data_IF_893758117462
#
_entry.id   IF_893758117462
#
_cell.length_a   1.000
_cell.length_b   1.000
_cell.length_c   1.000
_cell.angle_alpha   90.00
_cell.angle_beta   90.00
_cell.angle_gamma   90.00
#
_symmetry.space_group_name_H-M   'P 1'
#
loop_
_entity.id
_entity.type
_entity.pdbx_description
1 polymer ?
#
# COMPACT_ATOMS: atom_id res chain seq x y z
N UNK A 1 78.62 -11.65 19.79
CA UNK A 1 77.40 -11.38 19.62
C UNK A 1 77.41 -10.80 18.17
N UNK A 2 76.57 -12.10 17.38
CA UNK A 2 76.43 -11.55 15.96
C UNK A 2 75.05 -10.98 15.70
N UNK A 3 74.85 -9.59 15.08
CA UNK A 3 73.65 -8.98 14.77
C UNK A 3 72.92 -9.59 13.42
N UNK A 4 71.85 -10.19 13.41
CA UNK A 4 71.08 -10.70 12.03
C UNK A 4 70.61 -9.89 11.84
N UNK A 5 69.67 -9.23 10.62
CA UNK A 5 69.30 -9.10 9.74
C UNK A 5 67.60 -9.45 10.29
N UNK A 6 66.29 -8.62 10.03
CA UNK A 6 65.18 -9.10 10.20
C UNK A 6 64.25 -7.85 9.23
N UNK A 7 65.10 -7.71 7.73
CA UNK A 7 64.62 -6.82 7.04
C UNK A 7 63.34 -7.53 6.01
N UNK A 8 62.23 -7.19 6.83
CA UNK A 8 61.25 -7.36 6.60
C UNK A 8 60.65 -6.93 4.96
N UNK A 9 60.34 -7.69 3.69
CA UNK A 9 60.33 -6.93 2.15
C UNK A 9 59.13 -7.27 2.01
N UNK A 10 58.07 -7.43 2.45
CA UNK A 10 56.46 -7.41 2.18
C UNK A 10 55.95 -6.26 2.32
N UNK A 11 56.34 -4.96 2.87
CA UNK A 11 55.44 -3.72 2.50
C UNK A 11 55.12 -3.23 1.11
N UNK A 12 55.52 -3.56 0.07
CA UNK A 12 55.79 -3.06 -1.56
C UNK A 12 54.65 -3.94 -2.24
N UNK A 13 53.40 -4.25 -2.06
CA UNK A 13 52.24 -4.37 -3.09
C UNK A 13 51.92 -2.79 -3.46
N UNK A 14 51.38 -2.86 -4.23
CA UNK A 14 51.18 -1.71 -5.04
C UNK A 14 49.46 -1.35 -4.56
N UNK A 15 49.31 -0.38 -4.38
CA UNK A 15 47.91 -0.08 -3.73
C UNK A 15 46.90 -0.20 -5.08
N UNK A 16 46.12 -0.91 -5.37
CA UNK A 16 45.05 -1.19 -6.94
C UNK A 16 44.74 0.02 -6.61
N UNK A 17 45.01 1.16 -7.78
CA UNK A 17 44.30 2.51 -8.02
C UNK A 17 42.85 2.18 -7.84
N UNK A 18 42.05 2.52 -7.60
CA UNK A 18 40.40 3.23 -7.14
C UNK A 18 39.52 2.79 -8.66
N UNK A 19 40.91 2.91 -9.95
CA UNK A 19 40.17 2.91 -10.89
C UNK A 19 39.97 1.52 -11.53
N UNK A 20 41.26 0.73 -11.08
CA UNK A 20 41.16 -0.70 -11.51
C UNK A 20 40.18 -1.72 -11.12
N UNK A 21 39.74 -1.27 -9.50
CA UNK A 21 38.50 -1.96 -9.26
C UNK A 21 37.10 -1.36 -9.96
N UNK A 22 37.02 -0.41 -10.32
CA UNK A 22 35.82 -0.02 -10.97
C UNK A 22 35.88 -0.66 -12.89
N UNK A 23 37.06 -0.37 -13.07
CA UNK A 23 37.25 -0.76 -14.30
C UNK A 23 36.81 -2.48 -14.83
N UNK A 24 36.82 -3.00 -13.15
CA UNK A 24 37.04 -4.46 -13.06
C UNK A 24 35.47 -4.79 -12.85
N UNK A 25 34.46 -4.29 -12.42
CA UNK A 25 32.87 -3.80 -12.26
C UNK A 25 32.05 -3.44 -13.23
N UNK A 26 32.93 -3.48 -14.37
CA UNK A 26 31.81 -2.97 -15.63
C UNK A 26 32.29 -4.11 -16.67
N UNK A 27 33.23 -4.60 -16.54
CA UNK A 27 32.68 -6.10 -17.72
C UNK A 27 32.36 -7.20 -17.01
N UNK A 28 31.51 -7.72 -16.30
CA UNK A 28 30.87 -8.87 -15.93
C UNK A 28 29.76 -8.58 -15.51
N UNK A 29 28.82 -8.93 -16.15
CA UNK A 29 27.11 -8.82 -16.65
C UNK A 29 26.28 -7.43 -17.28
N UNK A 30 25.43 -7.76 -18.53
CA UNK A 30 24.84 -6.90 -18.80
C UNK A 30 23.76 -6.47 -17.53
N UNK A 31 24.61 -5.12 -17.10
CA UNK A 31 24.40 -4.34 -15.68
C UNK A 31 22.51 -3.99 -15.88
N UNK A 32 21.88 -4.60 -15.74
CA UNK A 32 19.97 -4.56 -15.95
C UNK A 32 20.27 -4.76 -13.94
N UNK A 33 20.23 -3.42 -13.45
CA UNK A 33 19.71 -3.53 -11.77
C UNK A 33 18.61 -4.58 -11.66
N UNK A 34 19.30 -5.78 -11.06
CA UNK A 34 18.41 -6.72 -10.59
C UNK A 34 17.40 -5.93 -9.32
N UNK A 35 16.14 -5.83 -9.56
CA UNK A 35 15.32 -5.35 -9.18
C UNK A 35 14.77 -5.79 -7.54
N UNK A 36 15.14 -7.10 -7.43
CA UNK A 36 14.97 -8.40 -6.34
C UNK A 36 15.26 -8.34 -4.47
N UNK A 37 16.55 -7.97 -4.65
CA UNK A 37 17.01 -8.12 -2.92
C UNK A 37 16.53 -7.13 -2.33
N UNK A 38 15.62 -6.74 -2.17
CA UNK A 38 14.47 -5.31 -1.64
C UNK A 38 14.10 -6.54 -0.41
N UNK A 39 14.07 -6.57 0.87
CA UNK A 39 13.33 -7.95 2.23
C UNK A 39 14.12 -9.21 2.31
N UNK A 40 15.26 -9.04 1.75
CA UNK A 40 16.33 -10.56 1.93
C UNK A 40 15.05 -11.87 1.71
N UNK A 41 14.18 -11.91 0.67
CA UNK A 41 13.23 -12.68 0.48
C UNK A 41 14.04 -13.27 -1.13
N UNK A 42 14.92 -14.31 -1.24
CA UNK A 42 15.45 -14.75 -2.45
C UNK A 42 14.69 -15.07 -3.86
N UNK A 43 13.73 -14.02 -3.88
CA UNK A 43 12.89 -13.94 -5.43
C UNK A 43 13.46 -14.08 -6.05
N UNK A 44 15.01 -14.02 -6.50
CA UNK A 44 15.40 -13.74 -7.66
C UNK A 44 16.68 -14.93 -7.70
N UNK A 45 16.71 -15.96 -6.84
CA UNK A 45 17.84 -17.29 -7.55
C UNK A 45 17.06 -17.95 -8.26
N UNK A 46 18.13 -18.13 -9.84
CA UNK A 46 18.48 -19.01 -10.80
C UNK A 46 17.63 -20.00 -10.41
N UNK A 47 15.79 -20.56 -10.62
CA UNK A 47 15.43 -21.68 -10.35
C UNK A 47 14.10 -21.81 -9.40
N UNK A 48 14.02 -20.21 -8.63
CA UNK A 48 13.02 -19.97 -7.83
C UNK A 48 11.72 -20.21 -8.81
N UNK A 49 11.07 -20.90 -8.52
CA UNK A 49 9.89 -21.19 -8.88
C UNK A 49 8.63 -20.22 -8.14
N UNK A 50 9.35 -18.96 -8.03
CA UNK A 50 8.13 -17.97 -6.82
C UNK A 50 7.24 -18.13 -8.03
N UNK A 51 5.70 -18.08 -6.95
CA UNK A 51 4.44 -18.41 -7.93
C UNK A 51 3.83 -16.71 -7.88
N UNK A 52 4.91 -15.86 -7.63
CA UNK A 52 4.42 -14.64 -7.03
C UNK A 52 5.02 -13.49 -8.74
N UNK A 53 4.17 -13.30 -8.85
CA UNK A 53 4.84 -11.87 -10.43
C UNK A 53 5.77 -10.66 -9.74
N UNK A 54 6.77 -10.83 -10.99
CA UNK A 54 7.99 -10.79 -10.71
C UNK A 54 7.68 -9.03 -11.03
N UNK A 55 8.40 -8.01 -10.06
CA UNK A 55 7.70 -6.67 -10.29
C UNK A 55 8.46 -6.09 -11.50
N UNK A 56 9.05 -6.73 -12.51
CA UNK A 56 9.39 -6.51 -13.67
C UNK A 56 8.17 -6.91 -14.60
N UNK A 57 7.34 -7.47 -14.51
CA UNK A 57 6.03 -8.10 -15.52
C UNK A 57 5.52 -6.85 -16.12
N UNK A 58 5.67 -5.48 -15.34
CA UNK A 58 4.63 -4.28 -16.09
C UNK A 58 5.96 -3.90 -17.16
N UNK A 59 4.84 -2.95 -18.24
CA UNK A 59 6.23 -2.44 -19.29
C UNK A 59 6.82 -1.68 -18.44
N UNK A 60 8.50 -1.47 -19.13
CA UNK A 60 9.39 -0.51 -18.40
C UNK A 60 9.20 1.02 -18.54
N UNK A 61 7.98 1.53 -19.32
CA UNK A 61 7.85 3.16 -19.64
C UNK A 61 6.90 3.16 -18.24
N UNK A 62 5.77 2.09 -17.85
CA UNK A 62 5.34 2.73 -16.59
C UNK A 62 6.23 2.13 -14.89
N UNK A 63 7.75 1.68 -15.15
CA UNK A 63 8.11 1.35 -14.35
C UNK A 63 9.64 2.35 -13.96
N UNK A 64 10.04 2.74 -15.29
CA UNK A 64 11.41 3.54 -15.66
C UNK A 64 11.62 5.14 -15.86
N UNK A 65 11.72 6.51 -15.47
CA UNK A 65 11.56 7.15 -16.29
C UNK A 65 11.33 7.95 -14.98
N UNK A 66 11.53 9.69 -15.39
CA UNK A 66 11.07 10.74 -14.82
C UNK A 66 9.43 10.76 -14.46
N UNK A 67 9.54 11.46 -13.98
CA UNK A 67 7.78 11.44 -13.17
C UNK A 67 7.17 12.56 -14.09
N UNK A 68 5.68 12.53 -15.00
CA UNK A 68 5.16 13.18 -15.53
C UNK A 68 4.89 14.43 -14.91
N UNK A 69 4.98 15.66 -15.73
CA UNK A 69 4.27 16.92 -15.15
C UNK A 69 2.97 16.62 -14.82
N UNK A 70 1.76 15.90 -15.23
CA UNK A 70 0.27 15.27 -15.19
C UNK A 70 0.46 15.18 -13.40
N UNK A 71 1.40 14.06 -12.76
CA UNK A 71 1.89 13.51 -11.62
C UNK A 71 2.18 14.42 -10.87
N UNK A 72 2.80 15.46 -11.34
CA UNK A 72 3.56 16.79 -10.59
C UNK A 72 2.39 17.71 -10.09
N UNK A 73 1.77 18.11 -11.39
CA UNK A 73 0.32 18.86 -10.96
C UNK A 73 -0.43 18.53 -10.22
N UNK A 74 -0.85 17.07 -10.10
CA UNK A 74 -1.85 16.91 -9.01
C UNK A 74 -1.32 16.41 -8.13
N UNK A 75 -0.33 16.09 -7.97
CA UNK A 75 -0.02 15.98 -6.43
C UNK A 75 -0.02 17.45 -5.79
N UNK A 76 0.65 18.36 -6.85
CA UNK A 76 0.84 19.73 -6.18
C UNK A 76 -1.04 20.16 -5.91
N UNK A 77 -1.93 20.25 -6.72
CA UNK A 77 -2.88 20.21 -6.45
C UNK A 77 -4.05 19.63 -5.38
N UNK A 78 -3.36 18.16 -5.07
CA UNK A 78 -4.03 16.88 -4.61
C UNK A 78 -3.45 17.55 -2.51
N UNK A 79 -2.45 18.10 -2.69
CA UNK A 79 -1.43 19.18 -1.20
C UNK A 79 -2.17 20.24 -0.89
N UNK A 80 -2.12 21.18 -2.19
CA UNK A 80 -3.43 22.08 -2.29
C UNK A 80 -4.45 22.25 -1.70
N UNK A 81 -5.37 21.63 -2.19
CA UNK A 81 -6.86 20.88 -2.09
C UNK A 81 -6.79 20.53 0.12
N UNK A 82 -6.15 19.83 0.18
CA UNK A 82 -6.06 19.01 1.62
C UNK A 82 -6.00 20.14 2.62
N UNK A 83 -4.46 21.21 2.28
CA UNK A 83 -4.21 22.20 3.37
C UNK A 83 -5.45 23.25 3.28
N UNK A 84 -5.82 23.72 2.43
CA UNK A 84 -6.70 24.68 1.62
C UNK A 84 -7.81 24.83 2.53
N UNK A 85 -8.57 23.27 2.44
CA UNK A 85 -9.83 22.59 2.79
C UNK A 85 -9.65 22.25 4.60
N UNK A 86 -8.38 22.62 4.76
CA UNK A 86 -8.64 21.91 6.25
C UNK A 86 -9.01 22.96 7.61
N UNK A 87 -9.13 24.19 7.32
CA UNK A 87 -9.99 25.02 8.30
C UNK A 87 -11.68 24.77 8.14
N UNK A 88 -12.14 24.18 6.92
CA UNK A 88 -13.51 23.53 6.21
C UNK A 88 -13.63 22.04 7.51
N UNK A 89 -12.94 21.22 7.51
CA UNK A 89 -12.76 20.15 8.04
C UNK A 89 -13.05 20.27 9.58
N UNK A 90 -11.63 21.36 10.03
CA UNK A 90 -12.30 21.58 11.49
C UNK A 90 -12.74 22.34 11.96
N UNK A 91 -13.93 22.71 11.45
CA UNK A 91 -15.25 23.63 11.57
C UNK A 91 -15.98 22.35 12.00
N UNK A 92 -15.96 20.79 11.20
CA UNK A 92 -16.98 20.02 11.70
C UNK A 92 -16.37 18.93 12.53
N UNK A 93 -15.47 19.23 13.52
CA UNK A 93 -14.48 18.16 14.56
C UNK A 93 -15.71 18.43 15.57
N UNK A 94 -16.81 19.77 15.52
CA UNK A 94 -17.54 19.33 16.42
C UNK A 94 -18.51 18.62 16.60
N UNK A 95 -18.99 18.02 14.96
CA UNK A 95 -19.91 17.25 14.75
C UNK A 95 -19.62 15.61 15.25
N UNK A 96 -18.24 15.07 15.53
CA UNK A 96 -17.49 14.15 16.32
C UNK A 96 -18.16 13.90 17.74
N UNK A 97 -18.79 14.86 18.05
CA UNK A 97 -19.01 14.63 19.59
C UNK A 97 -20.78 14.37 19.58
N UNK A 98 -21.61 14.52 18.27
CA UNK A 98 -22.58 14.49 18.16
C UNK A 98 -22.90 12.58 18.19
N UNK A 99 -21.40 11.81 17.53
CA UNK A 99 -22.10 10.35 17.56
C UNK A 99 -22.63 9.58 18.53
N UNK A 100 -23.87 9.04 19.13
CA UNK A 100 -24.16 8.72 19.99
C UNK A 100 -23.07 7.17 19.70
N UNK A 101 -22.85 7.31 21.65
CA UNK A 101 -22.00 5.90 21.25
C UNK A 101 -22.81 4.79 20.98
N UNK A 102 -21.92 3.38 20.60
CA UNK A 102 -22.23 2.22 20.46
C UNK A 102 -22.92 1.48 21.83
N UNK A 103 -23.71 0.74 21.36
CA UNK A 103 -24.45 -0.17 22.29
C UNK A 103 -23.28 -1.06 22.69
N UNK A 104 -23.95 -1.81 23.86
CA UNK A 104 -22.78 -2.95 24.54
C UNK A 104 -22.88 -3.29 23.29
N UNK A 105 -23.89 -4.31 23.02
CA UNK A 105 -24.03 -5.71 21.52
C UNK A 105 -23.07 -5.10 20.51
N UNK A 106 -23.31 -3.84 20.02
CA UNK A 106 -22.58 -3.42 18.86
C UNK A 106 -21.18 -3.22 19.30
N UNK A 107 -20.56 -2.71 20.83
CA UNK A 107 -19.32 -2.66 21.13
C UNK A 107 -18.65 -4.41 20.80
N UNK A 108 -19.35 -5.42 21.46
CA UNK A 108 -18.81 -7.06 21.78
C UNK A 108 -19.11 -7.16 19.91
N UNK A 109 -19.57 -7.14 19.16
CA UNK A 109 -19.50 -7.31 18.19
C UNK A 109 -18.49 -6.81 17.15
N UNK A 110 -17.82 -5.67 17.03
CA UNK A 110 -16.92 -5.04 16.80
C UNK A 110 -15.58 -5.85 17.62
N UNK A 111 -15.70 -5.98 19.22
CA UNK A 111 -14.15 -7.02 19.72
C UNK A 111 -14.08 -8.30 19.06
N UNK A 112 -15.01 -8.71 18.90
CA UNK A 112 -15.28 -10.01 18.36
C UNK A 112 -14.39 -10.09 16.96
N UNK A 113 -14.76 -8.70 15.94
CA UNK A 113 -14.16 -8.52 14.44
C UNK A 113 -13.05 -8.32 14.96
N UNK A 114 -12.63 -6.92 15.49
CA UNK A 114 -11.11 -6.89 16.08
C UNK A 114 -10.23 -7.75 16.51
N UNK A 115 -10.83 -9.02 17.28
CA UNK A 115 -9.48 -10.44 17.31
C UNK A 115 -9.52 -10.97 16.50
N UNK A 116 -10.53 -11.43 15.40
CA UNK A 116 -10.53 -11.94 14.13
C UNK A 116 -9.45 -11.44 13.31
N UNK A 117 -9.59 -10.19 12.82
CA UNK A 117 -8.80 -9.33 12.23
C UNK A 117 -7.39 -9.21 12.55
N UNK A 118 -7.27 -9.65 13.63
CA UNK A 118 -6.07 -8.93 14.75
C UNK A 118 -5.14 -10.21 14.19
N UNK A 119 -5.75 -11.51 14.04
CA UNK A 119 -5.89 -13.03 13.89
C UNK A 119 -4.97 -13.25 12.88
N UNK A 120 -5.93 -13.29 11.86
CA UNK A 120 -5.57 -12.26 10.22
C UNK A 120 -4.15 -12.19 10.12
N UNK A 121 -4.23 -11.25 10.63
CA UNK A 121 -2.78 -9.87 10.60
C UNK A 121 -1.51 -11.00 10.99
N UNK A 122 -2.05 -11.53 11.78
CA UNK A 122 -0.80 -12.07 13.14
C UNK A 122 -0.19 -13.25 11.72
N UNK A 123 -0.88 -13.93 11.49
CA UNK A 123 -1.21 -15.11 10.03
C UNK A 123 -0.60 -14.49 9.53
N UNK A 124 -0.41 -13.67 8.55
CA UNK A 124 -0.26 -13.29 7.87
C UNK A 124 1.23 -12.88 7.74
N UNK A 125 1.59 -11.93 9.17
CA UNK A 125 2.93 -11.97 9.56
C UNK A 125 3.96 -13.31 10.05
N UNK A 126 3.12 -14.01 10.24
CA UNK A 126 4.49 -15.52 10.53
C UNK A 126 4.15 -16.22 9.25
N UNK A 127 3.38 -16.10 8.46
CA UNK A 127 3.22 -16.80 7.42
C UNK A 127 4.46 -16.37 5.91
N UNK A 128 4.38 -14.76 5.80
CA UNK A 128 4.55 -14.08 4.62
C UNK A 128 5.49 -12.88 4.85
N UNK A 129 5.56 -12.64 6.23
CA UNK A 129 6.55 -11.14 7.26
C UNK A 129 5.35 -9.90 7.06
N UNK A 130 6.33 -9.04 7.03
CA UNK A 130 5.94 -8.02 7.45
C UNK A 130 5.59 -7.12 5.76
N UNK A 131 6.45 -7.81 5.24
CA UNK A 131 6.16 -6.90 3.72
C UNK A 131 4.53 -6.69 3.40
N UNK A 132 3.31 -7.65 3.30
CA UNK A 132 2.08 -7.17 2.32
C UNK A 132 1.61 -6.21 3.20
N UNK A 133 2.36 -5.59 4.57
CA UNK A 133 1.40 -4.22 5.42
C UNK A 133 2.18 -3.01 4.34
N UNK A 134 3.07 -3.01 3.82
CA UNK A 134 2.92 -1.89 2.56
C UNK A 134 2.13 -1.82 1.78
N UNK A 135 1.54 -2.57 1.11
CA UNK A 135 0.02 -2.40 0.54
C UNK A 135 -0.88 -1.64 1.19
N UNK A 136 -1.89 -0.70 -0.13
CA UNK A 136 -2.74 -0.25 0.26
C UNK A 136 -3.89 -1.31 0.96
N UNK A 137 -4.08 -2.87 0.22
CA UNK A 137 -5.22 -3.37 0.93
C UNK A 137 -5.11 -3.49 2.70
N UNK A 138 -3.98 -4.26 2.74
CA UNK A 138 -3.47 -4.36 3.99
C UNK A 138 -3.55 -2.88 5.05
N UNK A 139 -3.08 -2.06 4.59
CA UNK A 139 -3.27 -0.59 5.49
C UNK A 139 -4.79 -0.54 5.39
N UNK A 140 -5.58 -0.35 5.06
CA UNK A 140 -6.71 -0.59 4.96
C UNK A 140 -7.62 -1.65 5.45
N UNK A 141 -7.00 -2.79 5.58
CA UNK A 141 -7.69 -3.61 6.63
C UNK A 141 -6.70 -3.69 8.32
N UNK A 142 -5.76 -2.73 8.63
CA UNK A 142 -5.18 -2.78 9.55
C UNK A 142 -6.17 -1.18 9.94
N UNK A 143 -6.72 -0.31 9.35
CA UNK A 143 -6.91 0.61 9.76
C UNK A 143 -8.61 0.47 10.38
N UNK A 144 -9.39 -0.92 9.40
CA UNK A 144 -11.03 -1.13 10.08
C UNK A 144 -10.43 -1.97 10.94
N UNK A 145 -9.64 -2.93 11.57
CA UNK A 145 -9.29 -3.67 12.51
C UNK A 145 -8.76 -2.49 13.86
N UNK A 146 -8.13 -1.74 13.70
CA UNK A 146 -8.06 -0.20 14.40
C UNK A 146 -9.54 0.42 14.73
N UNK A 147 -10.05 0.90 13.93
CA UNK A 147 -11.57 1.03 14.34
C UNK A 147 -12.55 0.22 15.01
N UNK A 148 -12.36 -1.05 14.85
CA UNK A 148 -13.54 -2.50 15.57
C UNK A 148 -12.69 -2.08 17.07
N UNK A 149 -11.23 -2.30 16.83
CA UNK A 149 -11.06 -1.74 18.33
C UNK A 149 -11.29 -0.56 19.18
N UNK A 150 -11.19 0.27 18.23
CA UNK A 150 -11.30 1.41 19.09
C UNK A 150 -13.17 1.77 19.36
N UNK A 151 -14.13 1.43 18.77
CA UNK A 151 -15.66 0.60 18.77
C UNK A 151 -15.98 0.08 20.33
N UNK A 152 -14.72 -0.91 20.39
CA UNK A 152 -15.07 -2.23 21.49
C UNK A 152 -14.67 -1.44 22.57
N UNK A 153 -13.35 -0.67 23.36
CA UNK A 153 -13.12 0.33 23.82
C UNK A 153 -13.31 1.51 24.09
N UNK A 154 -14.81 1.66 23.32
CA UNK A 154 -15.50 2.97 23.53
C UNK A 154 -14.77 4.51 23.11
N UNK A 155 -13.85 4.40 22.03
CA UNK A 155 -13.10 5.60 21.76
C UNK A 155 -13.43 6.26 20.88
N UNK A 156 -14.99 6.54 20.90
CA UNK A 156 -15.70 7.14 20.27
C UNK A 156 -14.91 8.02 19.01
N UNK A 157 -14.50 8.70 19.37
CA UNK A 157 -13.89 9.64 18.75
C UNK A 157 -12.72 9.15 17.64
N UNK A 158 -12.00 8.72 17.92
CA UNK A 158 -10.89 7.87 16.58
C UNK A 158 -11.17 6.98 16.23
N UNK A 159 -12.96 6.40 16.58
CA UNK A 159 -13.89 5.54 15.53
C UNK A 159 -13.97 6.15 14.58
N UNK A 160 -14.79 7.25 15.08
CA UNK A 160 -15.42 8.50 14.01
C UNK A 160 -14.63 8.83 12.99
N UNK A 161 -13.06 9.42 13.24
CA UNK A 161 -12.13 9.31 12.59
C UNK A 161 -11.73 8.83 11.20
N UNK A 162 -11.87 7.58 12.13
CA UNK A 162 -11.58 6.18 10.67
C UNK A 162 -12.72 5.63 10.27
N UNK A 163 -13.95 6.65 10.29
CA UNK A 163 -14.92 5.87 9.68
C UNK A 163 -15.30 5.80 8.26
N UNK A 164 -14.73 6.97 7.88
CA UNK A 164 -14.99 7.12 6.20
C UNK A 164 -13.68 6.71 5.23
N UNK A 165 -12.64 6.89 5.75
CA UNK A 165 -11.44 6.13 5.25
C UNK A 165 -11.42 4.83 5.17
N UNK A 166 -11.66 3.74 6.45
CA UNK A 166 -11.53 2.60 6.18
C UNK A 166 -12.70 1.92 4.97
N UNK A 167 -13.74 2.42 4.64
CA UNK A 167 -15.02 2.37 3.28
C UNK A 167 -14.17 2.46 2.71
N UNK A 168 -13.89 3.82 2.43
CA UNK A 168 -13.38 4.59 0.93
C UNK A 168 -11.86 3.42 0.46
N UNK A 169 -11.17 3.10 1.37
CA UNK A 169 -10.23 2.51 1.46
C UNK A 169 -10.52 0.95 0.73
N UNK A 170 -11.36 0.20 1.32
CA UNK A 170 -11.60 -1.19 1.03
C UNK A 170 -12.79 -0.60 -0.32
N UNK A 171 -13.46 -0.08 -0.56
CA UNK A 171 -14.24 0.23 -1.83
C UNK A 171 -13.15 0.20 -2.95
N UNK A 172 -12.14 1.32 -2.76
CA UNK A 172 -11.01 1.21 -3.89
C UNK A 172 -10.32 0.00 -4.05
N UNK A 173 -9.56 -0.85 -3.12
CA UNK A 173 -9.07 -2.41 -2.89
C UNK A 173 -10.65 -3.14 -3.53
N UNK A 174 -11.66 -3.34 -3.03
CA UNK A 174 -12.75 -4.12 -3.93
C UNK A 174 -13.14 -4.19 -5.65
N UNK A 175 -13.05 -2.78 -5.72
CA UNK A 175 -13.55 -2.28 -6.98
C UNK A 175 -12.10 -2.82 -7.87
N UNK A 176 -10.90 -2.16 -7.55
CA UNK A 176 -9.71 -2.07 -8.15
C UNK A 176 -9.29 -3.78 -8.67
N UNK A 177 -9.35 -4.37 -7.48
CA UNK A 177 -8.65 -5.58 -7.26
C UNK A 177 -9.95 -6.86 -8.47
N UNK A 178 -11.08 -6.40 -7.60
CA UNK A 178 -12.21 -7.66 -7.71
C UNK A 178 -12.69 -7.43 -9.62
N UNK A 179 -13.10 -5.88 -9.96
CA UNK A 179 -13.86 -5.28 -11.07
C UNK A 179 -13.02 -4.89 -11.82
N UNK A 180 -11.64 -4.82 -11.72
CA UNK A 180 -11.35 -4.39 -12.85
C UNK A 180 -9.88 -5.48 -13.29
N UNK A 181 -8.83 -5.42 -12.26
CA UNK A 181 -7.49 -6.39 -12.44
C UNK A 181 -7.59 -7.54 -12.21
N UNK A 182 -8.81 -7.51 -11.67
CA UNK A 182 -8.87 -9.74 -12.04
C UNK A 182 -9.21 -10.39 -13.36
N UNK A 183 -9.94 -9.40 -13.13
CA UNK A 183 -10.98 -10.08 -15.09
C UNK A 183 -10.04 -10.13 -15.99
N UNK A 184 -9.28 -9.00 -15.82
CA UNK A 184 -8.08 -8.15 -16.94
C UNK A 184 -6.90 -9.36 -17.51
N UNK A 185 -6.32 -9.72 -15.72
CA UNK A 185 -5.32 -10.35 -15.49
C UNK A 185 -6.10 -11.88 -15.97
N UNK A 186 -6.92 -12.23 -16.06
CA UNK A 186 -7.16 -13.45 -15.58
C UNK A 186 -7.58 -14.12 -17.12
N UNK A 187 -8.18 -12.97 -17.82
CA UNK A 187 -8.51 -13.06 -19.14
C UNK A 187 -7.00 -13.26 -19.94
N UNK A 188 -5.97 -12.12 -19.39
CA UNK A 188 -4.74 -12.31 -20.54
C UNK A 188 -3.54 -13.67 -20.02
N UNK A 189 -4.17 -13.92 -18.66
CA UNK A 189 -3.59 -15.36 -18.04
C UNK A 189 -2.93 -16.07 -19.06
N UNK A 190 -1.68 -16.77 -19.32
CA UNK A 190 -1.88 -18.14 -20.14
C UNK A 190 -2.57 -19.53 -19.31
N UNK A 191 -2.94 -20.12 -20.29
CA UNK A 191 -3.31 -21.36 -19.64
C UNK A 191 -2.93 -22.19 -18.62
N UNK A 192 -1.34 -22.22 -18.55
CA UNK A 192 -0.83 -22.83 -17.59
C UNK A 192 -1.03 -21.78 -16.15
N UNK A 193 -0.88 -20.98 -16.57
CA UNK A 193 -1.00 -19.79 -14.92
C UNK A 193 -2.33 -19.12 -14.21
N UNK A 194 -3.64 -19.37 -15.44
CA UNK A 194 -4.34 -19.31 -14.96
C UNK A 194 -5.00 -19.95 -13.46
N UNK A 195 -4.73 -21.46 -13.31
CA UNK A 195 -5.08 -21.94 -12.12
C UNK A 195 -4.23 -21.50 -10.75
N UNK A 196 -3.03 -21.29 -10.78
CA UNK A 196 -2.06 -20.19 -10.02
C UNK A 196 -2.31 -19.36 -9.71
N UNK A 197 -3.43 -18.47 -10.47
CA UNK A 197 -3.72 -17.14 -10.41
C UNK A 197 -4.96 -17.49 -9.49
N UNK A 198 -5.72 -18.28 -10.18
CA UNK A 198 -6.65 -18.15 -9.21
C UNK A 198 -6.59 -19.04 -7.80
N UNK A 199 -6.18 -20.16 -7.54
CA UNK A 199 -5.56 -20.31 -6.44
C UNK A 199 -4.98 -19.38 -5.30
N UNK A 200 -4.28 -18.44 -5.81
CA UNK A 200 -3.73 -17.12 -5.19
C UNK A 200 -4.99 -16.28 -4.54
N UNK A 201 -5.59 -15.97 -5.83
CA UNK A 201 -6.70 -15.20 -5.51
C UNK A 201 -7.78 -15.43 -4.40
N UNK A 202 -7.98 -17.06 -4.51
CA UNK A 202 -9.23 -17.54 -3.58
C UNK A 202 -8.44 -18.10 -2.39
N UNK A 203 -7.20 -17.88 -1.96
CA UNK A 203 -6.81 -17.95 -0.49
C UNK A 203 -7.27 -17.38 0.85
N UNK A 204 -7.26 -18.22 1.65
CA UNK A 204 -8.27 -16.95 2.72
C UNK A 204 -7.42 -15.87 3.32
N UNK A 205 -5.93 -15.83 2.77
CA UNK A 205 -5.65 -14.12 2.90
C UNK A 205 -6.41 -13.27 2.15
N UNK A 206 -6.09 -13.79 0.76
CA UNK A 206 -6.60 -12.88 -0.44
C UNK A 206 -7.91 -12.32 0.05
N UNK A 207 -8.72 -13.68 -0.18
CA UNK A 207 -10.44 -13.50 0.72
C UNK A 207 -10.64 -12.50 1.50
N UNK A 208 -10.14 -12.68 2.84
CA UNK A 208 -9.84 -11.57 3.80
C UNK A 208 -9.68 -10.35 3.49
N UNK A 209 -8.35 -10.04 3.32
CA UNK A 209 -7.91 -8.25 2.88
C UNK A 209 -8.77 -7.83 1.89
N UNK A 210 -9.48 -8.57 0.68
CA UNK A 210 -9.65 -7.93 -0.66
C UNK A 210 -11.65 -7.75 -0.48
N UNK A 211 -11.94 -9.15 -0.76
CA UNK A 211 -13.22 -9.41 -0.56
C UNK A 211 -14.05 -9.28 0.89
N UNK A 212 -13.72 -9.88 1.81
CA UNK A 212 -14.48 -9.96 2.87
C UNK A 212 -14.56 -8.14 3.85
N UNK A 213 -13.38 -7.70 3.65
CA UNK A 213 -12.75 -5.76 3.95
C UNK A 213 -14.08 -5.26 3.51
N UNK A 214 -14.47 -5.11 2.55
CA UNK A 214 -15.65 -3.72 2.39
C UNK A 214 -17.05 -4.40 3.21
N UNK A 215 -17.60 -5.83 2.94
CA UNK A 215 -19.03 -5.94 3.36
C UNK A 215 -18.50 -6.04 4.93
N UNK A 216 -17.35 -6.00 5.51
CA UNK A 216 -16.83 -5.60 6.97
C UNK A 216 -16.70 -4.11 7.02
N UNK A 217 -16.52 -3.15 6.43
CA UNK A 217 -16.25 -1.46 6.47
C UNK A 217 -17.82 -1.24 6.13
N UNK A 218 -18.58 -1.76 5.17
CA UNK A 218 -19.96 -1.52 5.22
C UNK A 218 -20.78 -1.66 6.24
N UNK A 219 -20.43 -3.20 6.95
CA UNK A 219 -21.60 -3.43 7.93
C UNK A 219 -21.04 -2.63 9.17
N UNK A 220 -19.19 -2.24 9.63
CA UNK A 220 -19.35 -0.99 10.13
C UNK A 220 -19.80 0.38 10.03
N UNK A 221 -19.95 0.93 8.80
CA UNK A 221 -20.47 2.13 8.38
C UNK A 221 -21.92 2.26 8.93
N UNK A 222 -22.77 0.97 8.49
CA UNK A 222 -24.22 1.06 8.86
C UNK A 222 -24.82 0.83 10.26
N UNK A 223 -23.44 1.15 11.17
CA UNK A 223 -23.98 0.67 12.59
C UNK A 223 -23.81 2.14 13.67
N UNK A 224 -23.49 3.06 12.40
CA UNK A 224 -23.62 4.25 13.04
C UNK A 224 -24.84 4.95 12.54
N UNK A 225 -25.56 6.44 12.72
CA UNK A 225 -26.84 6.74 12.62
C UNK A 225 -25.91 8.09 12.35
N UNK A 226 -25.01 9.07 12.36
CA UNK A 226 -24.68 10.53 11.82
C UNK A 226 -24.57 10.57 10.50
N UNK A 227 -24.55 11.34 9.22
CA UNK A 227 -24.39 11.40 8.11
C UNK A 227 -23.14 11.68 8.08
N UNK A 228 -22.33 11.19 6.86
CA UNK A 228 -21.07 11.82 6.69
C UNK A 228 -20.71 13.52 6.25
N UNK A 229 -19.87 14.12 7.12
CA UNK A 229 -19.35 15.37 7.30
C UNK A 229 -18.54 15.74 6.12
N UNK A 230 -18.17 17.24 6.06
CA UNK A 230 -16.81 17.57 5.13
C UNK A 230 -15.81 16.89 5.86
N UNK A 231 -15.51 16.89 7.32
CA UNK A 231 -14.00 15.92 7.49
C UNK A 231 -13.64 15.02 8.07
N UNK A 232 -15.02 14.01 7.51
CA UNK A 232 -14.84 12.41 7.15
C UNK A 232 -14.04 12.71 5.88
N UNK A 233 -14.41 13.00 4.68
CA UNK A 233 -14.37 12.90 3.45
C UNK A 233 -12.58 13.57 3.48
N UNK A 234 -12.18 14.94 4.50
CA UNK A 234 -10.93 15.44 4.18
C UNK A 234 -9.76 14.27 5.45
N UNK A 235 -10.61 13.78 5.77
CA UNK A 235 -9.55 12.56 6.70
C UNK A 235 -8.92 11.34 5.69
N UNK A 236 -9.93 11.15 5.09
CA UNK A 236 -9.94 10.27 4.11
C UNK A 236 -8.80 10.68 2.53
N UNK A 237 -8.93 11.64 2.08
CA UNK A 237 -8.33 12.15 1.50
C UNK A 237 -6.95 12.60 2.01
N UNK A 238 -6.91 12.89 3.42
CA UNK A 238 -5.28 12.88 4.04
C UNK A 238 -4.68 11.43 4.18
N UNK A 239 -5.68 10.44 4.24
CA UNK A 239 -4.83 8.94 4.24
C UNK A 239 -4.84 8.71 2.96
N UNK A 240 -5.59 9.12 1.97
CA UNK A 240 -5.12 8.79 0.46
C UNK A 240 -3.83 9.03 -0.17
N UNK A 241 -3.50 10.80 0.17
CA UNK A 241 -1.80 11.25 0.35
C UNK A 241 -1.31 10.70 0.54
N UNK A 242 -0.90 10.44 2.25
CA UNK A 242 -0.24 9.70 2.67
C UNK A 242 0.03 8.50 2.10
N UNK A 243 -1.08 7.59 1.68
CA UNK A 243 -0.18 6.44 1.29
C UNK A 243 -0.05 6.61 -0.32
N UNK A 244 -0.45 7.41 -0.61
CA UNK A 244 0.08 7.68 -2.53
C UNK A 244 1.64 8.09 -2.17
N UNK A 245 2.01 9.45 -1.22
CA UNK A 245 3.58 9.96 -0.95
C UNK A 245 3.85 8.83 -0.70
N UNK A 246 3.69 7.90 0.27
CA UNK A 246 4.58 6.61 0.84
C UNK A 246 4.63 6.09 -0.89
N UNK A 247 3.39 5.63 -1.37
CA UNK A 247 4.03 4.46 -2.66
C UNK A 247 5.14 5.07 -3.31
N UNK A 248 4.87 6.57 -3.88
CA UNK A 248 5.73 7.29 -4.89
C UNK A 248 6.95 7.45 -4.15
N UNK A 249 7.56 8.21 -3.33
CA UNK A 249 8.58 8.42 -2.72
C UNK A 249 9.56 7.15 -1.85
N UNK A 250 8.85 6.23 -1.30
CA UNK A 250 9.64 4.81 -0.87
C UNK A 250 9.00 3.54 -1.91
N UNK A 251 8.50 3.22 -2.12
CA UNK A 251 7.66 1.87 -2.78
C UNK A 251 8.40 2.29 -4.37
N UNK A 252 7.60 2.82 -4.71
CA UNK A 252 8.38 3.17 -6.32
C UNK A 252 9.94 3.46 -6.75
N UNK A 253 10.16 4.79 -5.51
CA UNK A 253 11.72 5.25 -5.86
C UNK A 253 12.80 3.83 -6.09
N UNK A 254 12.47 2.58 -4.75
CA UNK A 254 12.97 1.34 -4.81
C UNK A 254 12.69 0.11 -5.60
N UNK A 255 11.70 0.72 -6.82
CA UNK A 255 11.39 -0.47 -7.75
C UNK A 255 10.56 -0.95 -6.98
N UNK A 256 9.27 -0.66 -6.26
CA UNK A 256 8.13 -1.84 -5.58
C UNK A 256 7.15 -1.04 -6.54
N UNK A 257 7.02 -1.54 -7.62
CA UNK A 257 5.37 -1.01 -8.61
C UNK A 257 4.32 -2.52 -8.25
N UNK A 258 3.63 -2.49 -7.08
CA UNK A 258 2.67 -2.98 -6.26
C UNK A 258 1.64 -2.16 -7.36
N UNK A 259 1.24 -1.20 -7.56
CA UNK A 259 -0.03 -0.87 -7.86
C UNK A 259 0.46 0.32 -9.28
N UNK A 260 0.00 -0.39 -10.31
CA UNK A 260 0.69 0.19 -11.46
C UNK A 260 -0.28 0.83 -12.45
N UNK A 261 -1.14 1.11 -11.79
CA UNK A 261 -2.28 1.88 -11.73
C UNK A 261 -1.61 3.54 -11.22
N UNK A 262 -1.05 3.78 -10.01
CA UNK A 262 -0.51 4.57 -9.41
C UNK A 262 0.50 5.15 -10.12
N UNK A 263 1.60 4.67 -11.48
CA UNK A 263 2.56 4.92 -11.23
C UNK A 263 2.61 6.71 -12.39
N UNK A 264 3.50 7.26 -12.00
CA UNK A 264 3.30 8.62 -12.15
C UNK A 264 3.93 9.03 -13.44
N UNK A 265 5.11 8.17 -14.13
CA UNK A 265 5.52 8.16 -15.76
C UNK A 265 4.54 8.49 -16.82
N UNK A 266 3.75 7.69 -16.74
CA UNK A 266 2.61 8.31 -18.00
C UNK A 266 1.55 9.63 -17.62
N UNK A 267 1.79 10.63 -18.74
CA UNK A 267 1.07 11.53 -18.55
C UNK A 267 -0.59 11.13 -18.15
N UNK A 268 -1.48 10.50 -18.46
CA UNK A 268 -2.24 9.92 -18.16
C UNK A 268 -2.50 9.09 -17.04
N UNK A 269 -1.72 9.45 -16.04
CA UNK A 269 -1.96 9.09 -14.38
C UNK A 269 -2.75 9.83 -13.47
N UNK A 270 -2.81 10.97 -14.19
CA UNK A 270 -4.11 11.90 -13.60
C UNK A 270 -5.32 11.60 -13.69
N UNK A 271 -5.86 10.70 -14.45
CA UNK A 271 -7.17 9.52 -14.89
C UNK A 271 -7.49 8.26 -13.69
N UNK A 272 -5.73 8.42 -13.57
CA UNK A 272 -6.34 7.04 -12.52
C UNK A 272 -6.24 8.05 -10.52
N UNK A 273 -5.36 8.60 -10.84
CA UNK A 273 -5.74 9.72 -9.38
C UNK A 273 -6.88 10.02 -9.42
N UNK A 274 -7.43 11.22 -10.29
CA UNK A 274 -9.19 11.32 -10.43
C UNK A 274 -10.09 10.24 -10.20
N UNK A 275 -9.78 8.96 -10.69
CA UNK A 275 -10.93 8.96 -10.76
C UNK A 275 -10.94 8.15 -9.36
N UNK A 276 -9.60 7.58 -9.01
CA UNK A 276 -9.74 7.50 -7.33
C UNK A 276 -10.26 8.55 -6.02
N UNK A 277 -10.16 9.69 -6.33
CA UNK A 277 -10.53 10.45 -5.64
C UNK A 277 -12.26 10.82 -5.89
N UNK A 278 -12.78 10.56 -7.21
CA UNK A 278 -14.10 10.75 -7.57
C UNK A 278 -14.84 9.58 -6.64
N UNK A 279 -14.47 8.45 -6.99
CA UNK A 279 -14.72 7.63 -6.06
C UNK A 279 -14.77 7.92 -4.63
N UNK A 280 -14.01 8.23 -4.11
CA UNK A 280 -14.31 8.82 -2.86
C UNK A 280 -14.99 9.67 -2.40
N UNK A 281 -14.93 11.04 -3.82
CA UNK A 281 -15.95 12.17 -3.35
C UNK A 281 -17.57 11.15 -3.50
N UNK A 282 -18.19 10.28 -4.69
CA UNK A 282 -19.12 9.67 -4.93
C UNK A 282 -19.69 8.81 -3.45
N UNK A 283 -18.58 7.79 -3.23
CA UNK A 283 -19.00 7.43 -1.38
C UNK A 283 -19.91 8.79 -1.07
N UNK A 284 -18.74 9.22 -0.31
CA UNK A 284 -18.71 10.38 0.55
C UNK A 284 -20.27 10.72 0.63
N UNK A 285 -20.75 11.49 -1.33
CA UNK A 285 -21.89 12.17 -1.32
C UNK A 285 -23.10 11.38 -1.04
N UNK A 286 -23.05 9.76 -1.22
CA UNK A 286 -24.08 8.60 -1.04
C UNK A 286 -24.17 8.55 0.90
N UNK A 287 -23.05 8.25 1.62
CA UNK A 287 -23.74 8.05 2.87
C UNK A 287 -23.71 9.02 3.57
N UNK A 288 -23.92 10.48 2.56
CA UNK A 288 -23.68 12.13 3.51
C UNK A 288 -25.00 12.36 3.12
N UNK A 289 -25.75 12.01 2.28
CA UNK A 289 -26.87 12.44 1.49
C UNK A 289 -28.09 11.87 2.97
#
# INVERSE_FOLDING_TARGET
>A
MKSEDILNKDTLRPRNTSAEVLAKEEEKGDGKPQSGNFFGLEWDKPGSSSPWPTFDQFPEHLRVGPWSYSACIFLVAFVGFVVLSASWAYDDLSKLRDAAPASFQIRMLHGAGAVYMTAIIAYTVKNTGLWPFVSYTAISYGLLTLRFGFICLGLQAAAEILRFPVVAMATVTSTVWWLVLFPIILAAAAAEHRRAFLRMNFSVFLLNMHLFNLPMALASQWSYSRALCFLDFWVAAVVAMLYLFFYLLVMDANGLHLYIILSPRPWWCIVSYCGILLLYAQLHRFFGS
#
